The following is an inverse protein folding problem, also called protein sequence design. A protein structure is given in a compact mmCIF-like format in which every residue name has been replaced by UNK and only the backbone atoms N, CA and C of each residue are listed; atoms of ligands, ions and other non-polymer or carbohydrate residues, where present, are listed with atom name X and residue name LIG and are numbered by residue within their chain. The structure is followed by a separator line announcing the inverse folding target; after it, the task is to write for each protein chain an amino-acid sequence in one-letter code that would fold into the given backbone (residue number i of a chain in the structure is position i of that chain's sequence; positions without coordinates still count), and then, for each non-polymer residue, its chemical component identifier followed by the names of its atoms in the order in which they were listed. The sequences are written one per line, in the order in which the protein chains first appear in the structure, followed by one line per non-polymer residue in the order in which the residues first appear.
data_IF_626231361447
#
_entry.id   IF_626231361447
#
_cell.length_a   1.000
_cell.length_b   1.000
_cell.length_c   1.000
_cell.angle_alpha   90.00
_cell.angle_beta   90.00
_cell.angle_gamma   90.00
#
_symmetry.space_group_name_H-M   'P 1'
#
loop_
_entity.id
_entity.type
_entity.pdbx_description
1 polymer ?
#
# COMPACT_ATOMS: atom_id res chain seq x y z
N UNK A 1 34.68 21.33 -7.50
CA UNK A 1 33.41 21.10 -8.33
C UNK A 1 32.33 20.76 -6.93
N UNK A 2 31.56 21.40 -6.63
CA UNK A 2 31.02 21.47 -5.11
C UNK A 2 29.64 20.70 -5.81
N UNK A 3 29.51 19.53 -5.02
CA UNK A 3 29.28 18.56 -4.44
C UNK A 3 27.82 18.99 -3.72
N UNK A 4 26.52 19.22 -4.67
CA UNK A 4 25.65 19.32 -3.42
C UNK A 4 25.23 18.79 -2.55
N UNK A 5 25.16 19.68 -1.55
CA UNK A 5 24.46 18.50 -0.24
C UNK A 5 23.48 18.18 -0.80
N UNK A 6 23.21 16.59 -0.20
CA UNK A 6 22.23 15.97 -0.60
C UNK A 6 21.08 16.65 0.64
N UNK A 7 19.75 16.94 0.58
CA UNK A 7 18.97 17.36 1.80
C UNK A 7 19.12 16.38 2.76
N UNK A 8 19.75 17.67 3.82
CA UNK A 8 19.42 17.48 5.01
C UNK A 8 17.99 17.49 5.05
N UNK A 9 17.43 15.95 5.70
CA UNK A 9 15.70 16.08 5.86
C UNK A 9 16.07 17.08 7.48
N UNK A 10 15.10 17.89 7.84
CA UNK A 10 14.85 18.76 8.35
C UNK A 10 14.45 17.68 9.88
N UNK A 11 14.88 18.15 10.69
CA UNK A 11 14.10 17.13 11.97
C UNK A 11 12.83 18.53 11.78
N UNK A 12 11.51 18.60 11.95
CA UNK A 12 10.39 19.49 12.22
C UNK A 12 9.89 19.29 13.26
N UNK A 13 10.51 18.62 14.40
CA UNK A 13 9.82 17.94 15.34
C UNK A 13 8.22 17.66 14.96
N UNK A 14 7.92 17.31 14.06
CA UNK A 14 6.45 16.93 13.52
C UNK A 14 6.78 15.36 13.68
N UNK A 15 5.78 14.48 14.13
CA UNK A 15 5.91 13.06 14.50
C UNK A 15 4.19 13.08 13.76
N UNK A 16 4.51 12.14 12.36
CA UNK A 16 2.88 11.68 11.93
C UNK A 16 2.24 10.00 12.23
N UNK A 17 1.53 10.21 13.59
CA UNK A 17 0.65 9.02 14.31
C UNK A 17 -0.14 8.69 13.23
N UNK A 18 -0.18 7.29 13.35
CA UNK A 18 -1.11 6.41 11.75
C UNK A 18 -1.55 5.20 12.69
N UNK A 19 -3.05 5.68 13.34
CA UNK A 19 -3.71 4.48 14.02
C UNK A 19 -4.45 3.65 13.00
N UNK A 20 -4.94 2.79 12.73
CA UNK A 20 -5.37 1.89 12.07
C UNK A 20 -6.66 1.62 12.41
N UNK A 21 -8.30 1.01 12.13
CA UNK A 21 -9.36 1.01 12.26
C UNK A 21 -10.22 -0.42 12.06
N UNK A 22 -11.39 -0.96 12.26
CA UNK A 22 -11.92 -1.45 11.25
C UNK A 22 -13.06 -0.77 10.67
N UNK A 23 -13.49 0.67 10.79
CA UNK A 23 -14.38 1.61 10.54
C UNK A 23 -13.75 2.23 9.58
N UNK A 24 -12.18 3.06 9.81
CA UNK A 24 -11.36 3.64 9.07
C UNK A 24 -9.88 2.71 8.64
N UNK A 25 -9.61 2.45 7.60
CA UNK A 25 -7.99 1.81 7.64
C UNK A 25 -6.95 2.27 8.62
N UNK A 26 -6.81 4.11 8.13
CA UNK A 26 -6.05 4.69 9.20
C UNK A 26 -6.62 5.64 9.17
N UNK A 27 -6.45 6.37 10.99
CA UNK A 27 -6.13 7.52 11.02
C UNK A 27 -5.06 8.25 11.00
N UNK A 28 -4.79 9.24 10.55
CA UNK A 28 -3.15 10.16 10.39
C UNK A 28 -3.53 10.92 10.99
N UNK A 29 -2.68 11.65 12.12
CA UNK A 29 -2.78 12.67 12.52
C UNK A 29 -1.04 13.36 12.90
N UNK A 30 -0.82 14.67 12.71
CA UNK A 30 0.11 15.21 13.08
C UNK A 30 0.54 15.55 14.51
N UNK A 31 1.85 15.23 15.02
CA UNK A 31 1.85 15.82 16.31
C UNK A 31 3.00 16.63 16.61
N UNK A 32 3.66 17.15 17.20
CA UNK A 32 4.52 17.64 18.21
C UNK A 32 5.36 16.43 18.84
N UNK A 33 6.37 16.97 19.56
CA UNK A 33 7.31 15.57 20.16
C UNK A 33 6.49 16.07 21.94
N UNK A 34 5.57 16.79 21.98
CA UNK A 34 5.25 16.88 23.14
C UNK A 34 3.60 16.41 23.51
N UNK A 35 3.38 15.46 21.99
CA UNK A 35 1.83 14.70 21.77
C UNK A 35 1.05 15.30 21.53
N UNK A 36 1.31 17.11 21.38
CA UNK A 36 0.41 17.44 21.14
C UNK A 36 0.09 17.62 19.65
N UNK A 37 -1.61 17.63 19.57
CA UNK A 37 -1.99 16.85 18.49
C UNK A 37 -2.17 18.91 17.16
N UNK A 38 -1.20 18.78 16.11
CA UNK A 38 -0.92 19.82 15.17
C UNK A 38 -2.39 19.64 13.81
N UNK A 39 -2.84 18.96 13.38
CA UNK A 39 -3.74 18.63 12.14
C UNK A 39 -4.69 18.14 12.63
N UNK A 40 -5.87 18.01 11.96
CA UNK A 40 -7.03 17.63 11.92
C UNK A 40 -6.95 16.15 11.50
N UNK A 41 -7.71 14.83 12.13
CA UNK A 41 -7.68 13.43 11.84
C UNK A 41 -8.49 13.67 10.14
N UNK A 42 -7.07 13.10 10.05
CA UNK A 42 -7.05 12.64 8.27
C UNK A 42 -7.23 11.16 8.02
N UNK A 43 -8.78 10.66 7.49
CA UNK A 43 -9.10 9.30 7.46
C UNK A 43 -9.11 8.51 6.18
N UNK A 44 -8.19 7.47 6.04
CA UNK A 44 -8.24 6.74 4.92
C UNK A 44 -9.01 5.25 5.46
N UNK A 45 -10.26 6.07 3.96
CA UNK A 45 -11.47 5.22 4.16
C UNK A 45 -11.28 4.03 3.90
N UNK A 46 -12.81 2.89 4.17
CA UNK A 46 -12.96 1.43 3.99
C UNK A 46 -13.12 1.05 2.83
N UNK A 47 -13.40 2.20 1.99
CA UNK A 47 -14.25 1.29 0.75
C UNK A 47 -12.61 1.17 -0.46
N UNK A 48 -11.95 1.84 -0.37
CA UNK A 48 -10.84 1.25 -1.10
C UNK A 48 -10.03 0.26 -0.39
N UNK A 49 -9.79 0.31 0.80
CA UNK A 49 -9.59 -1.07 1.68
C UNK A 49 -10.15 -2.34 1.47
N UNK A 50 -11.54 -2.22 0.96
CA UNK A 50 -12.28 -3.28 0.70
C UNK A 50 -12.04 -3.89 -0.92
N UNK A 51 -11.65 -2.81 -1.49
CA UNK A 51 -11.26 -3.28 -3.18
C UNK A 51 -9.69 -3.81 -3.13
N UNK A 52 -8.96 -3.48 -2.34
CA UNK A 52 -7.48 -3.41 -2.04
C UNK A 52 -7.76 -5.04 -1.49
N UNK A 53 -8.31 -5.63 -0.32
CA UNK A 53 -8.26 -6.60 0.50
C UNK A 53 -8.92 -7.77 -0.63
N UNK A 54 -9.58 -7.23 -1.34
CA UNK A 54 -10.51 -7.96 -2.43
C UNK A 54 -9.44 -8.58 -3.13
N UNK A 55 -8.42 -7.74 -3.80
CA UNK A 55 -7.60 -8.02 -4.99
C UNK A 55 -6.42 -8.35 -4.27
N UNK A 56 -5.90 -8.53 -2.78
CA UNK A 56 -4.89 -9.59 -2.08
C UNK A 56 -5.52 -10.53 -1.95
N UNK A 57 -6.89 -10.82 -1.38
CA UNK A 57 -7.21 -12.71 -1.35
C UNK A 57 -7.53 -13.08 -2.72
N UNK A 58 -8.20 -12.68 -4.10
CA UNK A 58 -7.81 -12.77 -5.31
C UNK A 58 -6.16 -13.20 -5.77
N UNK A 59 -5.38 -12.50 -5.48
CA UNK A 59 -4.18 -12.28 -5.85
C UNK A 59 -3.50 -14.08 -4.95
N UNK A 60 -4.20 -14.16 -3.82
CA UNK A 60 -3.50 -14.96 -3.11
C UNK A 60 -3.78 -16.37 -3.82
N UNK A 61 -5.06 -16.52 -3.90
CA UNK A 61 -5.94 -17.15 -4.24
C UNK A 61 -5.55 -18.19 -5.59
N UNK A 62 -4.91 -16.66 -6.32
CA UNK A 62 -4.46 -17.31 -7.85
C UNK A 62 -2.91 -17.75 -7.83
N UNK A 63 -2.26 -17.52 -6.77
CA UNK A 63 -0.83 -18.22 -6.08
C UNK A 63 -0.93 -19.66 -5.75
N UNK A 64 -1.94 -19.89 -5.02
CA UNK A 64 -2.46 -21.11 -4.64
C UNK A 64 -2.17 -21.95 -5.64
N UNK A 65 -3.23 -21.38 -6.74
CA UNK A 65 -3.54 -22.24 -8.04
C UNK A 65 -2.34 -22.61 -9.03
N UNK A 66 -1.18 -21.43 -9.03
CA UNK A 66 0.03 -21.56 -9.72
C UNK A 66 0.76 -22.69 -9.11
N UNK A 67 0.72 -22.53 -7.70
CA UNK A 67 1.56 -23.73 -6.86
C UNK A 67 1.07 -24.86 -7.02
N UNK A 68 -0.54 -25.48 -6.98
CA UNK A 68 -0.96 -26.69 -7.38
C UNK A 68 -0.66 -27.18 -8.72
N UNK A 69 -0.62 -26.22 -9.64
CA UNK A 69 -0.08 -26.66 -11.16
C UNK A 69 1.50 -26.95 -11.18
N UNK A 70 1.98 -26.09 -10.27
CA UNK A 70 3.88 -26.49 -10.25
C UNK A 70 4.12 -27.80 -9.64
N UNK A 71 3.28 -27.76 -8.75
CA UNK A 71 3.42 -29.27 -7.69
C UNK A 71 2.83 -30.74 -8.62
N UNK A 72 2.07 -30.14 -9.61
CA UNK A 72 1.74 -31.86 -10.60
C UNK A 72 2.50 -31.29 -12.15
N UNK A 73 3.78 -30.78 -12.20
CA UNK A 73 4.41 -30.42 -13.16
C UNK A 73 3.80 -29.61 -14.42
N UNK A 74 2.34 -29.15 -14.17
CA UNK A 74 1.52 -28.11 -15.64
C UNK A 74 2.36 -27.28 -15.88
N UNK A 75 3.28 -26.70 -15.19
CA UNK A 75 3.66 -25.66 -15.28
C UNK A 75 3.80 -24.82 -16.75
N UNK A 76 3.66 -25.54 -17.94
CA UNK A 76 3.90 -25.60 -19.42
C UNK A 76 2.42 -25.14 -19.76
N UNK A 77 1.71 -25.56 -19.17
CA UNK A 77 0.28 -26.00 -19.99
C UNK A 77 -0.28 -24.01 -20.25
N UNK A 78 -1.67 -24.29 -21.01
CA UNK A 78 -1.74 -23.01 -21.04
C UNK A 78 -2.60 -21.85 -20.01
N UNK A 79 -3.13 -23.21 -19.23
CA UNK A 79 -3.61 -22.94 -17.71
C UNK A 79 -2.86 -21.98 -17.16
N UNK A 80 -2.17 -22.80 -16.39
CA UNK A 80 -0.62 -21.94 -15.87
C UNK A 80 -0.26 -20.63 -16.56
N UNK A 81 -0.19 -20.45 -18.03
CA UNK A 81 0.31 -18.78 -18.46
C UNK A 81 -1.08 -17.95 -18.07
N UNK A 82 -2.28 -18.51 -18.35
CA UNK A 82 -3.20 -17.64 -18.08
C UNK A 82 -3.53 -17.18 -16.63
N UNK A 83 -3.54 -18.10 -15.96
CA UNK A 83 -3.80 -17.61 -14.33
C UNK A 83 -2.22 -16.92 -13.56
N UNK A 84 -1.18 -16.87 -14.54
CA UNK A 84 0.09 -16.22 -14.55
C UNK A 84 -0.26 -15.16 -15.03
N UNK A 85 -0.80 -14.54 -16.09
CA UNK A 85 -1.32 -13.18 -16.41
C UNK A 85 -2.36 -12.57 -15.62
N UNK A 86 -3.31 -13.31 -14.94
CA UNK A 86 -4.74 -12.88 -14.19
C UNK A 86 -3.91 -12.87 -12.89
N UNK A 87 -2.72 -13.54 -12.45
CA UNK A 87 -2.11 -13.13 -11.47
C UNK A 87 -0.96 -11.33 -11.41
N UNK A 88 -0.38 -11.25 -12.38
CA UNK A 88 0.08 -10.02 -12.83
C UNK A 88 -0.92 -9.54 -13.26
N UNK A 89 -1.84 -9.24 -13.50
CA UNK A 89 -2.92 -8.05 -13.55
C UNK A 89 -3.60 -7.38 -12.16
N UNK A 90 -3.98 -8.37 -11.34
CA UNK A 90 -4.82 -8.34 -9.94
C UNK A 90 -3.20 -7.55 -9.08
N UNK A 91 -1.98 -8.19 -9.26
CA UNK A 91 -0.90 -7.44 -8.69
C UNK A 91 -0.53 -5.98 -9.23
N UNK A 92 -0.49 -5.67 -10.47
CA UNK A 92 -0.40 -4.24 -10.91
C UNK A 92 -1.30 -3.94 -10.12
N UNK A 93 -2.71 -4.16 -10.22
CA UNK A 93 -3.93 -3.38 -9.50
C UNK A 93 -3.79 -3.12 -8.31
N UNK A 94 -2.84 -3.80 -7.43
CA UNK A 94 -2.46 -3.62 -6.23
C UNK A 94 -1.31 -2.40 -5.64
N UNK A 95 -0.21 -2.92 -6.69
CA UNK A 95 0.75 -1.58 -6.60
C UNK A 95 0.41 -0.07 -6.69
N UNK A 96 -0.68 -0.44 -8.13
CA UNK A 96 -1.20 1.10 -8.64
C UNK A 96 -1.91 1.98 -7.25
N UNK A 97 -3.25 0.88 -6.66
CA UNK A 97 -3.91 1.16 -5.60
C UNK A 97 -2.81 2.08 -4.51
N UNK A 98 -1.13 1.00 -4.22
CA UNK A 98 -0.87 1.52 -2.85
C UNK A 98 -0.13 2.50 -3.22
N UNK A 99 0.42 2.84 -4.67
CA UNK A 99 0.97 4.17 -5.27
C UNK A 99 0.12 5.34 -4.29
N UNK A 100 -1.13 5.15 -5.33
CA UNK A 100 -2.11 6.58 -4.99
C UNK A 100 -2.15 6.65 -3.68
N UNK A 101 -2.12 5.54 -2.48
CA UNK A 101 -2.35 5.60 -1.61
C UNK A 101 -1.36 6.70 -0.93
N UNK A 102 -0.37 6.17 -1.05
CA UNK A 102 1.14 6.95 -0.92
C UNK A 102 1.44 8.07 -1.49
N UNK A 103 0.42 8.55 -2.59
CA UNK A 103 0.87 9.60 -2.94
C UNK A 103 -0.39 10.40 -2.12
N UNK A 104 -1.33 10.23 -1.47
CA UNK A 104 -2.67 11.05 -0.84
C UNK A 104 -2.13 11.33 0.42
N UNK A 105 -1.27 10.17 1.37
CA UNK A 105 -0.10 10.33 2.43
C UNK A 105 1.04 11.31 2.63
N UNK A 106 1.47 11.36 1.01
CA UNK A 106 2.78 12.37 1.46
C UNK A 106 1.66 13.78 1.37
N UNK A 107 1.02 14.23 0.89
CA UNK A 107 0.39 15.60 0.38
C UNK A 107 -0.61 15.87 1.65
N UNK A 108 -0.56 14.84 3.09
CA UNK A 108 -1.27 15.14 4.12
C UNK A 108 -0.34 15.23 5.25
N UNK A 109 1.28 14.46 5.02
CA UNK A 109 2.23 15.70 5.45
C UNK A 109 3.20 17.05 5.11
N UNK A 110 2.96 17.54 4.34
CA UNK A 110 3.22 18.79 3.24
C UNK A 110 2.67 20.02 3.97
N UNK A 111 1.76 19.40 5.26
CA UNK A 111 1.32 20.91 5.55
C UNK A 111 2.09 20.71 7.46
#
# INVERSE_FOLDING_TARGET
MEVRGLDKKQETGRILSVNLGVKKMATCVVLNEDGEQLSKPHFIRSSETEKMRRLYYERNDLNSKFGNLREHGLAHTDEFKHLQAEYKRTQNKLNHKREQHAAELQLTVDF
#
